data_IF_984046589442
#
_entry.id   IF_984046589442
#
_cell.length_a   1.000
_cell.length_b   1.000
_cell.length_c   1.000
_cell.angle_alpha   90.00
_cell.angle_beta   90.00
_cell.angle_gamma   90.00
#
_symmetry.space_group_name_H-M   'P 1'
#
loop_
_entity.id
_entity.type
_entity.pdbx_description
1 polymer ?
#
# COMPACT_ATOMS: atom_id res chain seq x y z
N UNK A 1 -15.40 -25.77 -13.40
CA UNK A 1 -16.57 -24.51 -14.22
C UNK A 1 -15.55 -24.38 -15.69
N UNK A 2 -16.39 -24.58 -16.69
CA UNK A 2 -15.74 -24.61 -18.28
C UNK A 2 -16.20 -22.82 -18.89
N UNK A 3 -14.92 -22.36 -19.31
CA UNK A 3 -14.72 -20.97 -19.86
C UNK A 3 -15.71 -21.46 -20.73
N UNK A 4 -16.55 -20.41 -21.53
CA UNK A 4 -17.48 -19.64 -21.95
C UNK A 4 -17.07 -19.67 -23.45
N UNK A 5 -15.89 -19.00 -23.30
CA UNK A 5 -15.03 -18.64 -24.57
C UNK A 5 -14.28 -19.91 -25.57
N UNK A 6 -13.95 -20.94 -24.72
CA UNK A 6 -13.34 -21.47 -25.90
C UNK A 6 -13.13 -23.51 -24.83
N UNK A 7 -14.57 -23.15 -24.18
CA UNK A 7 -14.69 -24.71 -23.43
C UNK A 7 -13.73 -25.34 -22.25
N UNK A 8 -12.58 -24.56 -22.63
CA UNK A 8 -11.53 -25.07 -21.55
C UNK A 8 -11.91 -24.97 -19.80
N UNK A 9 -11.11 -25.37 -19.11
CA UNK A 9 -11.06 -25.46 -17.64
C UNK A 9 -10.72 -24.36 -17.11
N UNK A 10 -11.25 -23.76 -16.02
CA UNK A 10 -10.85 -22.36 -15.36
C UNK A 10 -10.17 -22.65 -13.99
N UNK A 11 -8.99 -22.02 -13.85
CA UNK A 11 -8.66 -22.41 -12.62
C UNK A 11 -8.92 -21.44 -11.68
N UNK A 12 -9.23 -21.50 -10.48
CA UNK A 12 -9.59 -20.79 -9.23
C UNK A 12 -7.90 -19.80 -9.24
N UNK A 13 -8.03 -18.85 -9.04
CA UNK A 13 -7.45 -17.39 -8.77
C UNK A 13 -6.45 -17.41 -6.95
N UNK A 14 -5.22 -17.76 -7.18
CA UNK A 14 -4.74 -17.26 -5.81
C UNK A 14 -5.18 -15.83 -4.75
N UNK A 15 -5.67 -15.52 -5.30
CA UNK A 15 -6.08 -13.79 -4.92
C UNK A 15 -7.16 -13.92 -3.88
N UNK A 16 -7.22 -13.43 -2.69
CA UNK A 16 -7.94 -13.79 -1.78
C UNK A 16 -9.31 -13.27 -2.47
N UNK A 17 -10.68 -13.84 -1.61
CA UNK A 17 -12.00 -12.54 -1.58
C UNK A 17 -11.98 -11.15 -1.56
N UNK A 18 -12.81 -10.50 -2.38
CA UNK A 18 -13.06 -9.60 -1.89
C UNK A 18 -14.71 -9.23 -1.38
N UNK A 19 -15.07 -7.78 -0.99
CA UNK A 19 -16.54 -7.73 -0.65
C UNK A 19 -17.16 -7.77 -1.36
N UNK A 20 -17.06 -8.10 -3.29
CA UNK A 20 -17.83 -7.74 -4.28
C UNK A 20 -17.68 -9.36 -5.10
N UNK A 21 -16.79 -10.35 -4.81
CA UNK A 21 -16.68 -11.70 -5.06
C UNK A 21 -16.25 -12.51 -4.45
N UNK A 22 -16.61 -13.77 -4.14
CA UNK A 22 -16.02 -15.10 -3.47
C UNK A 22 -14.98 -15.37 -3.82
N UNK A 23 -14.80 -15.64 -5.16
CA UNK A 23 -13.57 -15.84 -6.00
C UNK A 23 -13.38 -15.52 -7.18
N UNK A 24 -12.12 -15.66 -7.50
CA UNK A 24 -11.87 -15.30 -9.27
C UNK A 24 -11.44 -16.38 -9.94
N UNK A 25 -12.11 -16.83 -11.10
CA UNK A 25 -11.77 -17.76 -11.75
C UNK A 25 -10.89 -17.57 -12.86
N UNK A 26 -10.06 -18.16 -13.74
CA UNK A 26 -9.19 -17.81 -14.87
C UNK A 26 -8.79 -18.59 -15.79
N UNK A 27 -9.32 -18.84 -17.11
CA UNK A 27 -9.00 -20.00 -18.07
C UNK A 27 -7.34 -19.97 -18.11
N UNK A 28 -7.30 -21.01 -18.40
CA UNK A 28 -5.40 -21.62 -18.17
C UNK A 28 -5.74 -20.93 -20.49
N UNK A 29 -6.61 -21.14 -20.49
CA UNK A 29 -5.76 -21.13 -22.37
C UNK A 29 -6.04 -20.24 -23.19
N UNK A 30 -7.35 -19.62 -22.62
CA UNK A 30 -7.63 -17.92 -23.41
C UNK A 30 -7.27 -16.73 -22.08
N UNK A 31 -6.96 -16.93 -20.90
CA UNK A 31 -7.25 -16.23 -19.61
C UNK A 31 -8.09 -15.36 -19.59
N UNK A 32 -9.58 -15.79 -19.84
CA UNK A 32 -10.64 -15.33 -19.57
C UNK A 32 -10.73 -14.96 -17.97
N UNK A 33 -11.41 -13.70 -17.49
CA UNK A 33 -11.44 -13.78 -16.35
C UNK A 33 -13.21 -13.92 -15.94
N UNK A 34 -13.46 -14.54 -14.56
CA UNK A 34 -14.44 -14.95 -14.25
C UNK A 34 -14.43 -14.60 -12.96
N UNK A 35 -15.50 -13.79 -12.45
CA UNK A 35 -15.60 -13.37 -10.97
C UNK A 35 -17.12 -13.67 -10.22
N UNK A 36 -16.54 -14.74 -9.64
CA UNK A 36 -18.24 -15.42 -8.83
C UNK A 36 -18.35 -14.13 -7.69
N UNK A 37 -19.58 -13.37 -7.75
CA UNK A 37 -20.28 -12.68 -6.88
C UNK A 37 -20.64 -13.42 -5.31
N UNK A 38 -20.76 -12.51 -4.40
CA UNK A 38 -21.20 -13.46 -3.15
C UNK A 38 -22.53 -14.16 -3.01
N UNK A 39 -23.31 -13.53 -4.14
CA UNK A 39 -25.01 -14.03 -4.43
C UNK A 39 -24.70 -14.88 -5.01
N UNK A 40 -23.43 -15.63 -5.83
CA UNK A 40 -23.23 -16.36 -6.17
C UNK A 40 -23.53 -15.98 -8.30
N UNK A 41 -23.90 -14.73 -8.23
CA UNK A 41 -23.26 -13.86 -9.62
C UNK A 41 -22.39 -14.52 -10.48
N UNK A 42 -22.19 -14.31 -12.02
CA UNK A 42 -21.21 -15.16 -12.21
C UNK A 42 -21.14 -13.83 -13.53
N UNK A 43 -19.63 -13.02 -13.30
CA UNK A 43 -19.53 -11.96 -14.50
C UNK A 43 -18.23 -12.26 -14.82
N UNK A 44 -18.67 -12.62 -16.40
CA UNK A 44 -16.65 -12.75 -17.65
C UNK A 44 -16.49 -11.04 -17.46
N UNK A 45 -15.34 -10.91 -17.39
CA UNK A 45 -14.99 -9.77 -17.80
C UNK A 45 -14.93 -9.30 -19.47
N UNK A 46 -15.24 -8.01 -19.70
CA UNK A 46 -14.66 -7.53 -21.15
C UNK A 46 -14.09 -7.62 -21.61
N UNK A 47 -13.80 -8.14 -22.27
CA UNK A 47 -12.77 -8.14 -23.70
C UNK A 47 -11.69 -6.85 -23.77
N UNK A 48 -10.63 -7.01 -23.31
CA UNK A 48 -9.42 -5.93 -23.83
C UNK A 48 -8.52 -6.42 -24.73
N UNK A 49 -8.22 -5.71 -25.43
CA UNK A 49 -6.89 -5.62 -26.52
C UNK A 49 -5.97 -6.34 -25.73
N UNK A 50 -4.60 -7.06 -26.72
CA UNK A 50 -3.62 -7.06 -25.64
C UNK A 50 -2.69 -6.41 -24.80
N UNK A 51 -2.74 -5.58 -25.67
CA UNK A 51 -1.79 -3.86 -24.94
C UNK A 51 -2.58 -3.47 -23.46
N UNK A 52 -3.64 -3.56 -23.19
CA UNK A 52 -4.46 -3.24 -22.34
C UNK A 52 -5.26 -4.01 -21.61
N UNK A 53 -4.93 -5.00 -21.36
CA UNK A 53 -5.30 -6.13 -20.83
C UNK A 53 -4.48 -6.50 -19.81
N UNK A 54 -3.02 -6.85 -19.75
CA UNK A 54 -2.15 -7.12 -18.55
C UNK A 54 -1.99 -5.88 -17.88
N UNK A 55 -1.45 -6.78 -16.64
CA UNK A 55 -1.06 -5.74 -15.46
C UNK A 55 0.61 -6.31 -15.42
N UNK A 56 1.08 -5.43 -15.20
CA UNK A 56 2.89 -5.31 -15.61
C UNK A 56 2.34 -6.36 -14.05
N UNK A 57 3.83 -6.93 -14.21
CA UNK A 57 4.35 -8.21 -13.35
C UNK A 57 5.22 -7.04 -12.40
N UNK A 58 4.98 -7.46 -10.89
CA UNK A 58 6.02 -7.01 -9.86
C UNK A 58 6.50 -7.97 -8.94
N UNK A 59 7.35 -7.78 -9.06
CA UNK A 59 8.27 -8.04 -7.71
C UNK A 59 9.65 -7.71 -8.16
N UNK A 60 10.27 -7.77 -6.82
CA UNK A 60 11.64 -7.12 -7.03
C UNK A 60 12.88 -8.22 -7.48
N UNK A 61 12.43 -9.82 -7.59
CA UNK A 61 13.08 -10.55 -8.18
C UNK A 61 13.04 -10.83 -9.47
N UNK A 62 12.88 -10.02 -9.87
CA UNK A 62 12.84 -10.02 -11.98
C UNK A 62 14.43 -10.00 -12.01
N UNK A 63 14.87 -10.49 -13.27
CA UNK A 63 15.78 -10.70 -13.63
C UNK A 63 16.41 -10.08 -14.21
N UNK A 64 15.84 -9.44 -15.17
CA UNK A 64 16.02 -8.03 -16.09
C UNK A 64 15.48 -6.86 -15.82
N UNK A 65 15.50 -5.62 -16.13
CA UNK A 65 14.96 -4.81 -15.62
C UNK A 65 13.95 -3.98 -16.56
N UNK A 66 13.37 -5.15 -17.57
CA UNK A 66 12.29 -5.03 -18.66
C UNK A 66 11.32 -5.28 -17.50
N UNK A 67 10.21 -4.61 -18.54
CA UNK A 67 8.84 -4.97 -17.99
C UNK A 67 7.90 -5.87 -18.52
N UNK A 68 7.54 -6.81 -17.54
CA UNK A 68 7.09 -8.16 -17.65
C UNK A 68 5.53 -7.99 -17.49
N UNK A 69 5.13 -9.04 -18.16
CA UNK A 69 3.33 -8.48 -18.11
C UNK A 69 2.87 -10.19 -17.13
N UNK A 70 2.07 -9.68 -16.03
CA UNK A 70 1.72 -10.37 -14.85
C UNK A 70 0.21 -11.44 -15.85
N UNK A 71 0.96 -12.97 -15.49
CA UNK A 71 0.23 -14.11 -16.78
C UNK A 71 -0.61 -14.58 -15.36
N UNK A 72 -1.28 -14.11 -14.13
CA UNK A 72 -1.72 -14.72 -13.09
C UNK A 72 -0.35 -16.09 -12.63
N UNK A 73 -1.49 -16.20 -11.05
CA UNK A 73 -1.14 -17.56 -10.69
C UNK A 73 0.72 -17.38 -10.28
N UNK A 74 0.90 -16.12 -10.26
CA UNK A 74 2.60 -15.95 -9.67
C UNK A 74 3.40 -15.90 -10.64
N UNK A 75 3.06 -15.97 -11.72
CA UNK A 75 3.64 -16.31 -12.97
C UNK A 75 3.81 -15.08 -14.06
N UNK A 76 4.69 -14.80 -15.04
CA UNK A 76 4.92 -13.72 -16.04
C UNK A 76 4.24 -14.49 -17.56
N UNK A 77 4.02 -13.72 -18.17
CA UNK A 77 3.52 -14.59 -19.89
C UNK A 77 4.83 -15.30 -20.30
N UNK A 78 5.89 -14.68 -20.14
CA UNK A 78 6.82 -15.38 -19.75
C UNK A 78 7.49 -16.36 -19.15
N UNK A 79 6.70 -17.21 -18.46
CA UNK A 79 7.01 -18.39 -17.83
C UNK A 79 7.82 -17.63 -16.34
N UNK A 80 8.20 -16.64 -15.95
CA UNK A 80 9.30 -16.38 -14.80
C UNK A 80 7.59 -16.71 -13.59
N UNK A 81 8.20 -17.58 -12.40
CA UNK A 81 7.33 -18.09 -11.39
C UNK A 81 8.37 -17.24 -10.06
N UNK A 82 7.42 -15.94 -9.56
CA UNK A 82 8.02 -15.88 -7.88
C UNK A 82 7.40 -15.59 -7.27
N UNK A 83 7.12 -16.58 -6.08
CA UNK A 83 5.99 -16.52 -4.69
C UNK A 83 5.63 -15.27 -4.07
N UNK A 84 6.09 -14.15 -4.69
CA UNK A 84 5.49 -13.07 -4.68
C UNK A 84 5.10 -12.27 -5.64
N UNK A 85 5.47 -12.30 -6.88
CA UNK A 85 4.77 -11.97 -7.93
C UNK A 85 3.13 -11.89 -7.75
N UNK A 86 3.09 -10.83 -8.07
CA UNK A 86 1.60 -10.13 -8.12
C UNK A 86 1.48 -9.07 -9.53
N UNK A 87 -0.05 -8.69 -9.84
CA UNK A 87 0.43 -8.29 -11.47
C UNK A 87 -0.05 -6.88 -10.61
N UNK A 88 0.20 -5.68 -11.04
CA UNK A 88 0.31 -4.01 -11.18
C UNK A 88 -1.21 -3.50 -10.91
N UNK A 89 -1.99 -3.49 -9.72
CA UNK A 89 -3.29 -3.09 -9.67
C UNK A 89 -3.84 -1.67 -10.34
N UNK A 90 -2.67 -0.79 -10.97
CA UNK A 90 -2.99 0.03 -11.94
C UNK A 90 -1.85 0.48 -13.11
N UNK A 91 -1.13 -0.67 -13.04
CA UNK A 91 -0.04 -0.33 -14.48
C UNK A 91 -0.24 -1.38 -15.17
N UNK A 92 -0.89 -0.57 -16.48
CA UNK A 92 -1.07 -2.00 -17.14
C UNK A 92 0.38 -2.09 -18.15
N UNK A 93 0.49 -3.63 -18.79
CA UNK A 93 1.51 -3.90 -19.64
C UNK A 93 1.44 -3.72 -20.92
N UNK A 94 1.74 -3.37 -21.64
CA UNK A 94 1.52 -3.09 -23.34
C UNK A 94 1.80 -1.74 -23.56
N UNK A 95 2.14 -1.43 -24.81
CA UNK A 95 2.65 -0.13 -25.67
C UNK A 95 4.27 0.32 -25.03
N UNK A 96 4.77 0.05 -24.61
CA UNK A 96 6.24 0.67 -24.12
C UNK A 96 7.19 0.03 -24.38
N UNK A 97 8.55 1.06 -24.97
CA UNK A 97 10.07 0.11 -25.40
C UNK A 97 10.23 -0.59 -24.47
N UNK A 98 10.45 -0.91 -23.62
CA UNK A 98 11.12 -1.55 -22.48
C UNK A 98 10.29 -2.80 -22.07
N UNK A 99 9.40 -3.07 -22.90
CA UNK A 99 8.65 -4.38 -22.97
C UNK A 99 9.80 -5.63 -23.15
N UNK A 100 8.98 -7.18 -22.17
CA UNK A 100 9.83 -8.07 -22.65
C UNK A 100 9.04 -8.77 -23.64
N UNK A 101 9.95 -9.12 -24.81
CA UNK A 101 9.52 -9.23 -26.06
C UNK A 101 8.60 -10.90 -26.07
N UNK A 102 9.01 -11.89 -25.39
CA UNK A 102 8.36 -12.95 -25.13
C UNK A 102 6.85 -12.84 -24.24
N UNK A 103 6.78 -11.90 -23.29
CA UNK A 103 5.55 -11.45 -23.20
C UNK A 103 4.56 -10.63 -24.22
N UNK A 104 5.12 -10.23 -24.85
CA UNK A 104 4.55 -9.69 -26.49
C UNK A 104 3.60 -10.36 -27.26
N UNK A 105 5.07 -11.55 -27.73
CA UNK A 105 4.07 -12.75 -28.07
C UNK A 105 3.57 -13.67 -27.75
N UNK A 106 3.44 -14.12 -26.16
CA UNK A 106 2.20 -14.81 -25.63
C UNK A 106 0.85 -13.77 -25.61
N UNK A 107 1.31 -12.68 -25.22
CA UNK A 107 -0.07 -12.01 -24.69
C UNK A 107 -0.76 -11.85 -26.84
N UNK A 108 -0.28 -11.55 -27.65
CA UNK A 108 -0.65 -11.82 -28.74
C UNK A 108 -1.19 -13.00 -29.29
N UNK A 109 -0.80 -13.82 -28.59
CA UNK A 109 -1.09 -15.25 -29.02
C UNK A 109 -2.40 -15.61 -28.36
N UNK A 110 -2.50 -15.01 -27.48
CA UNK A 110 -3.36 -15.02 -26.11
C UNK A 110 -4.87 -14.19 -26.43
N UNK A 111 -4.18 -13.21 -27.70
CA UNK A 111 -5.17 -12.13 -28.33
C UNK A 111 -6.10 -12.73 -29.25
N UNK A 112 -5.11 -13.44 -29.78
CA UNK A 112 -5.99 -14.01 -31.21
C UNK A 112 -6.64 -15.19 -30.69
N UNK A 113 -6.58 -16.23 -29.74
CA UNK A 113 -7.47 -17.17 -29.19
C UNK A 113 -9.04 -16.48 -28.82
N UNK A 114 -8.81 -14.83 -28.71
CA UNK A 114 -10.83 -14.78 -28.17
C UNK A 114 -11.45 -14.78 -29.80
N UNK A 115 -12.18 -14.99 -29.53
CA UNK A 115 -13.10 -14.88 -30.57
C UNK A 115 -13.43 -13.50 -31.36
N UNK A 116 -14.08 -13.40 -32.38
CA UNK A 116 -13.72 -11.87 -33.05
C UNK A 116 -15.14 -11.58 -32.67
N UNK A 117 -16.18 -12.26 -32.65
CA UNK A 117 -17.78 -12.20 -32.21
C UNK A 117 -17.99 -11.76 -30.60
N UNK A 118 -16.81 -11.83 -30.30
CA UNK A 118 -17.07 -11.73 -28.26
C UNK A 118 -16.10 -10.54 -28.23
N UNK A 119 -15.44 -9.79 -28.89
CA UNK A 119 -14.62 -8.83 -28.43
C UNK A 119 -15.49 -7.06 -28.52
N UNK A 120 -16.34 -7.35 -29.04
CA UNK A 120 -17.46 -6.51 -28.70
C UNK A 120 -18.43 -6.38 -27.51
N UNK A 121 -18.34 -7.52 -27.03
CA UNK A 121 -19.28 -7.90 -25.64
C UNK A 121 -18.91 -7.09 -24.65
N UNK A 122 -19.68 -6.20 -24.01
CA UNK A 122 -19.06 -5.13 -23.24
C UNK A 122 -18.91 -6.19 -21.82
N UNK A 123 -19.19 -7.46 -21.95
CA UNK A 123 -18.74 -8.41 -20.22
C UNK A 123 -20.28 -9.02 -20.02
N UNK A 124 -20.11 -9.88 -20.01
CA UNK A 124 -21.24 -10.89 -19.83
C UNK A 124 -21.52 -11.25 -19.08
N UNK A 125 -22.70 -11.20 -17.58
CA UNK A 125 -23.67 -11.55 -16.54
C UNK A 125 -23.65 -13.03 -17.10
N UNK A 126 -23.17 -14.07 -17.06
CA UNK A 126 -22.97 -15.98 -17.08
C UNK A 126 -23.90 -16.15 -16.68
N UNK A 127 -24.23 -16.22 -15.03
CA UNK A 127 -25.38 -16.29 -14.22
C UNK A 127 -25.76 -15.16 -13.44
N UNK A 128 -26.89 -14.52 -13.14
CA UNK A 128 -27.33 -13.79 -12.52
C UNK A 128 -27.58 -13.69 -10.96
N UNK A 129 -27.32 -12.85 -10.43
CA UNK A 129 -27.57 -12.89 -9.12
C UNK A 129 -29.03 -13.28 -8.79
N UNK A 130 -28.86 -14.10 -7.06
CA UNK A 130 -30.18 -14.68 -6.93
C UNK A 130 -30.96 -13.88 -5.78
N UNK A 131 -30.50 -12.28 -5.67
CA UNK A 131 -30.91 -11.44 -4.65
C UNK A 131 -30.88 -10.07 -5.51
N UNK A 132 -31.32 -8.49 -5.05
CA UNK A 132 -30.71 -7.65 -5.20
C UNK A 132 -29.16 -7.15 -5.13
N UNK A 133 -28.74 -6.65 -6.13
CA UNK A 133 -27.12 -6.75 -6.37
C UNK A 133 -26.73 -5.62 -5.51
N UNK A 134 -25.43 -5.84 -4.82
CA UNK A 134 -24.65 -5.07 -3.93
C UNK A 134 -24.33 -3.48 -4.46
N UNK A 135 -25.59 -2.66 -3.99
CA UNK A 135 -25.49 -0.85 -4.45
C UNK A 135 -24.28 -0.77 -4.60
N UNK A 136 -23.67 0.10 -5.25
CA UNK A 136 -22.36 1.30 -4.78
C UNK A 136 -22.74 2.36 -4.26
N UNK A 137 -21.36 2.27 -3.13
CA UNK A 137 -21.41 3.11 -2.28
C UNK A 137 -21.74 4.51 -2.58
N UNK A 138 -21.57 5.15 -3.90
CA UNK A 138 -22.30 6.52 -4.45
C UNK A 138 -23.75 6.76 -4.95
N UNK A 139 -24.05 5.43 -5.09
CA UNK A 139 -25.66 5.13 -5.67
C UNK A 139 -26.67 4.59 -4.60
N UNK A 140 -26.47 4.44 -2.84
CA UNK A 140 -27.09 4.64 -1.71
C UNK A 140 -27.83 6.18 -1.84
N UNK A 141 -29.26 6.06 -1.36
CA UNK A 141 -29.93 7.29 -0.74
C UNK A 141 -29.10 7.27 0.17
N UNK A 142 -28.51 8.26 1.04
CA UNK A 142 -27.53 8.30 2.41
C UNK A 142 -28.93 7.66 2.86
N UNK A 143 -28.90 6.82 3.53
CA UNK A 143 -29.60 6.56 4.90
C UNK A 143 -29.30 7.03 6.27
N UNK A 144 -30.51 7.89 6.24
CA UNK A 144 -30.71 8.47 7.82
C UNK A 144 -29.63 8.07 8.91
N UNK A 145 -28.70 8.31 8.51
CA UNK A 145 -27.13 7.92 9.11
C UNK A 145 -26.11 8.24 8.62
N UNK A 146 -26.39 8.45 7.51
CA UNK A 146 -24.71 8.62 6.62
C UNK A 146 -23.62 9.46 6.82
N UNK A 147 -23.67 11.02 7.28
CA UNK A 147 -23.08 12.14 6.98
C UNK A 147 -23.55 12.66 8.87
N UNK A 148 -23.55 12.13 9.77
CA UNK A 148 -23.56 13.12 10.82
C UNK A 148 -23.19 12.87 12.30
N UNK A 149 -22.14 11.61 12.56
CA UNK A 149 -21.67 11.31 14.05
C UNK A 149 -22.93 10.21 14.71
N UNK A 150 -22.69 9.78 15.65
CA UNK A 150 -22.01 8.25 16.51
C UNK A 150 -22.80 7.57 16.84
N UNK A 151 -23.26 6.27 16.19
CA UNK A 151 -24.04 5.51 16.75
C UNK A 151 -23.42 3.46 16.33
N UNK A 152 -23.22 3.89 16.20
CA UNK A 152 -21.94 2.45 16.57
C UNK A 152 -21.35 2.59 17.96
N UNK A 153 -21.75 2.20 18.99
CA UNK A 153 -21.27 1.78 19.91
C UNK A 153 -19.90 1.07 19.62
N UNK A 154 -18.54 1.80 19.81
CA UNK A 154 -16.83 1.55 20.24
C UNK A 154 -17.46 0.83 21.45
N UNK A 155 -17.39 -0.38 21.75
CA UNK A 155 -16.49 -0.97 22.97
C UNK A 155 -15.64 0.01 23.25
N UNK A 156 -16.10 -0.44 25.04
CA UNK A 156 -15.07 1.06 25.49
C UNK A 156 -13.78 0.56 25.56
N UNK A 157 -12.42 1.19 25.71
CA UNK A 157 -11.43 1.31 25.31
C UNK A 157 -10.74 -0.05 26.35
N UNK A 158 -10.06 -0.88 25.96
CA UNK A 158 -9.40 -1.78 27.02
C UNK A 158 -8.33 -1.57 26.67
N UNK A 159 -7.31 -1.28 27.86
CA UNK A 159 -6.66 -0.92 27.61
C UNK A 159 -5.38 -2.57 27.82
N UNK A 160 -4.51 -3.06 27.39
CA UNK A 160 -4.02 -4.38 27.48
C UNK A 160 -2.25 -3.72 28.06
N UNK A 161 -1.57 -4.40 28.53
CA UNK A 161 -0.40 -4.69 29.11
C UNK A 161 0.87 -4.09 27.84
N UNK A 162 0.18 -4.87 26.92
CA UNK A 162 0.38 -4.59 25.28
C UNK A 162 0.05 -3.81 23.90
N UNK A 163 -0.75 -2.67 24.58
CA UNK A 163 -0.93 -1.96 24.01
C UNK A 163 0.14 -0.58 24.19
N UNK A 164 0.72 -0.18 22.92
CA UNK A 164 1.67 0.56 22.24
C UNK A 164 1.13 2.48 21.93
N UNK A 165 0.16 2.44 22.00
CA UNK A 165 -0.42 3.38 22.60
C UNK A 165 -0.36 4.50 23.31
N UNK A 166 -0.14 5.63 23.83
CA UNK A 166 -0.15 6.10 25.15
C UNK A 166 -1.53 6.69 25.08
N UNK A 167 -1.78 6.75 26.40
CA UNK A 167 -2.74 7.56 26.34
C UNK A 167 -2.67 9.38 26.71
N UNK A 168 -2.15 9.94 27.41
CA UNK A 168 -1.56 10.95 26.83
C UNK A 168 -0.49 11.15 26.24
N UNK A 169 -0.18 12.17 25.26
CA UNK A 169 0.83 12.60 24.60
C UNK A 169 1.97 12.94 25.85
N UNK A 170 3.56 12.73 25.82
CA UNK A 170 4.30 13.05 26.52
C UNK A 170 4.49 14.83 26.04
N UNK A 171 4.68 15.57 27.46
CA UNK A 171 4.47 16.77 27.35
C UNK A 171 6.41 17.31 26.18
N UNK A 172 5.78 17.51 25.33
CA UNK A 172 6.45 18.65 24.26
C UNK A 172 5.97 19.82 23.87
N UNK A 173 7.00 20.49 23.87
CA UNK A 173 6.66 21.90 23.73
C UNK A 173 6.46 22.52 22.33
N UNK A 174 4.65 22.64 22.77
CA UNK A 174 3.80 22.78 22.00
C UNK A 174 3.69 23.56 20.29
N UNK A 175 5.70 23.75 20.26
CA UNK A 175 5.87 24.22 18.63
C UNK A 175 7.13 22.95 17.80
N UNK A 176 7.78 22.44 18.57
CA UNK A 176 7.94 20.98 18.08
C UNK A 176 7.73 20.13 17.08
N UNK A 177 7.20 21.02 16.04
CA UNK A 177 7.12 20.27 14.49
C UNK A 177 7.99 19.59 13.72
N UNK A 178 8.94 19.69 13.95
CA UNK A 178 10.53 18.62 13.12
C UNK A 178 11.06 18.12 14.33
N UNK A 179 11.56 16.53 13.70
CA UNK A 179 11.84 16.01 14.54
C UNK A 179 13.86 16.30 13.93
N UNK A 180 14.60 15.94 14.50
CA UNK A 180 16.10 15.95 14.31
C UNK A 180 16.86 14.53 14.37
N UNK A 181 17.13 14.64 12.90
CA UNK A 181 18.46 13.38 12.80
C UNK A 181 19.55 13.09 12.85
N UNK A 182 20.53 12.93 13.43
CA UNK A 182 21.78 12.92 13.68
C UNK A 182 21.81 13.33 15.17
N UNK A 183 23.56 14.58 14.99
CA UNK A 183 23.85 14.99 16.43
C UNK A 183 24.51 16.13 15.56
N UNK A 184 24.87 17.37 16.65
CA UNK A 184 26.14 18.54 15.80
C UNK A 184 25.38 19.26 14.98
N UNK A 185 26.49 19.12 14.23
CA UNK A 185 26.22 20.82 12.99
C UNK A 185 25.43 20.26 11.86
N UNK A 186 25.97 18.67 11.73
CA UNK A 186 25.28 18.02 10.55
C UNK A 186 24.05 17.61 10.44
N UNK A 187 23.26 17.55 12.01
CA UNK A 187 22.14 17.14 12.60
C UNK A 187 21.25 17.60 11.35
N UNK A 188 20.33 16.95 10.66
CA UNK A 188 19.00 17.78 9.82
C UNK A 188 17.57 17.22 10.42
N UNK A 189 17.32 18.46 10.49
CA UNK A 189 16.00 19.14 11.12
C UNK A 189 14.46 18.63 9.81
N UNK A 190 13.65 18.21 9.78
CA UNK A 190 12.92 17.65 8.90
C UNK A 190 11.53 17.92 9.69
N UNK A 191 10.46 18.80 9.05
CA UNK A 191 9.26 18.77 9.22
C UNK A 191 8.53 17.57 9.89
N UNK A 192 7.67 17.19 10.40
CA UNK A 192 6.66 16.00 11.36
C UNK A 192 5.93 15.87 10.62
N UNK A 193 5.52 14.67 9.81
CA UNK A 193 4.04 14.73 9.17
C UNK A 193 3.91 13.39 9.01
N UNK A 194 2.95 12.64 9.74
CA UNK A 194 2.38 11.29 9.24
C UNK A 194 1.43 11.23 7.61
N UNK A 195 1.91 10.71 7.08
CA UNK A 195 1.27 10.23 5.66
C UNK A 195 0.53 9.04 5.71
N UNK A 196 -0.68 9.00 5.97
CA UNK A 196 -1.73 7.58 6.45
C UNK A 196 -3.03 8.00 5.73
N UNK A 197 -4.16 7.05 6.94
CA UNK A 197 -5.16 7.33 5.86
C UNK A 197 -6.31 8.24 6.64
N UNK A 198 -7.57 8.47 5.94
CA UNK A 198 -8.91 8.82 6.70
C UNK A 198 -9.12 7.45 7.64
N UNK A 199 -9.68 7.35 9.32
CA UNK A 199 -10.22 6.62 9.77
C UNK A 199 -11.58 7.05 10.31
N UNK A 200 -12.47 7.11 8.72
CA UNK A 200 -14.19 6.99 8.77
C UNK A 200 -14.24 8.90 9.75
N UNK A 201 -15.06 8.72 10.51
CA UNK A 201 -15.84 9.71 11.54
C UNK A 201 -14.53 10.32 12.23
N UNK A 202 -13.96 9.29 13.00
CA UNK A 202 -12.70 9.93 14.11
C UNK A 202 -11.92 10.60 13.24
N UNK A 203 -11.34 10.39 12.18
CA UNK A 203 -10.21 11.22 11.50
C UNK A 203 -10.66 11.01 9.68
N UNK A 204 -11.48 12.96 9.62
CA UNK A 204 -11.77 12.92 8.00
C UNK A 204 -10.51 12.95 7.89
N UNK A 205 -10.44 12.44 5.95
CA UNK A 205 -9.75 12.73 5.12
C UNK A 205 -9.43 14.22 4.22
N UNK A 206 -10.63 15.04 4.40
CA UNK A 206 -10.38 16.47 4.62
C UNK A 206 -11.37 17.36 5.61
N UNK A 207 -10.86 18.45 5.35
CA UNK A 207 -11.86 19.71 6.04
C UNK A 207 -13.51 19.78 5.70
N UNK A 208 -13.84 19.38 4.35
CA UNK A 208 -15.32 18.55 4.07
C UNK A 208 -16.08 17.58 4.53
N UNK A 209 -15.17 17.17 5.44
CA UNK A 209 -15.65 15.51 6.13
C UNK A 209 -15.47 14.67 5.46
N UNK A 210 -14.82 14.58 4.50
CA UNK A 210 -14.92 13.03 3.18
C UNK A 210 -14.64 12.05 4.69
N UNK A 211 -14.98 11.08 4.40
CA UNK A 211 -14.87 9.78 5.58
C UNK A 211 -13.69 8.86 4.64
N UNK A 212 -14.07 8.73 2.84
CA UNK A 212 -13.22 8.10 2.35
C UNK A 212 -13.01 9.05 1.72
N UNK A 213 -11.33 9.07 1.73
CA UNK A 213 -10.28 8.91 0.90
C UNK A 213 -8.63 8.73 1.48
N UNK A 214 -8.16 8.82 0.31
CA UNK A 214 -6.33 7.93 -0.12
C UNK A 214 -5.94 8.60 1.44
N UNK A 215 -4.12 8.61 0.90
CA UNK A 215 -3.09 9.30 2.25
C UNK A 215 -3.18 10.70 2.25
N UNK A 216 -3.62 11.09 3.66
CA UNK A 216 -3.22 12.66 3.39
C UNK A 216 -1.97 12.71 4.88
N UNK A 217 -1.07 14.49 4.70
CA UNK A 217 -0.50 14.47 5.51
C UNK A 217 -1.11 14.82 6.79
N UNK A 218 -0.87 14.30 7.87
CA UNK A 218 -1.29 14.53 9.21
C UNK A 218 -0.24 15.02 10.13
N UNK A 219 -0.91 16.42 10.70
CA UNK A 219 0.56 16.40 11.84
C UNK A 219 0.36 16.23 13.10
N UNK A 220 1.45 16.00 13.72
CA UNK A 220 1.53 15.08 14.84
C UNK A 220 0.45 15.05 15.90
N UNK A 221 0.09 15.57 16.30
CA UNK A 221 -1.22 16.44 17.43
C UNK A 221 -2.43 15.61 16.90
N UNK A 222 -2.51 15.16 15.29
CA UNK A 222 -3.71 14.46 14.76
C UNK A 222 -3.68 12.65 15.04
N UNK A 223 -2.82 13.09 15.49
CA UNK A 223 -2.17 11.07 15.25
C UNK A 223 -1.82 10.52 16.79
N UNK A 224 -2.44 9.33 16.88
CA UNK A 224 -2.02 9.20 18.50
C UNK A 224 -0.29 8.70 19.05
N UNK A 225 -0.43 9.35 20.02
CA UNK A 225 1.13 9.18 20.80
C UNK A 225 1.52 7.37 20.38
N UNK A 226 2.82 7.07 20.37
CA UNK A 226 3.42 5.66 20.34
C UNK A 226 4.39 5.58 21.54
N UNK A 227 4.39 4.73 22.42
CA UNK A 227 5.50 4.11 23.25
C UNK A 227 6.73 3.91 22.09
N UNK A 228 7.14 5.05 21.90
CA UNK A 228 7.97 4.72 21.06
C UNK A 228 9.42 3.62 21.46
N UNK A 229 9.55 3.62 23.08
CA UNK A 229 10.58 2.78 23.77
C UNK A 229 10.24 1.03 23.37
N UNK A 230 8.99 0.95 23.18
CA UNK A 230 8.68 -0.48 22.77
C UNK A 230 8.53 -1.46 21.57
N UNK A 231 9.40 -0.30 20.58
CA UNK A 231 9.75 -0.56 19.30
C UNK A 231 11.38 -1.09 19.54
N UNK A 232 11.52 -2.01 19.37
CA UNK A 232 13.05 -3.04 19.91
C UNK A 232 13.59 -3.59 18.63
N UNK A 233 12.76 -3.13 17.03
CA UNK A 233 13.16 -3.94 15.59
C UNK A 233 12.81 -5.25 15.86
N UNK A 234 12.01 -5.94 16.42
CA UNK A 234 12.04 -7.57 16.37
C UNK A 234 10.44 -7.62 16.24
N UNK A 235 9.48 -6.77 16.33
CA UNK A 235 8.29 -6.59 15.25
C UNK A 235 7.26 -8.07 16.47
N UNK A 236 7.80 -8.00 18.05
CA UNK A 236 7.01 -8.44 18.98
C UNK A 236 5.25 -8.52 19.16
N UNK A 237 5.27 -7.27 18.79
CA UNK A 237 3.61 -7.14 18.92
C UNK A 237 2.80 -7.49 17.60
N UNK A 238 3.61 -7.84 16.38
CA UNK A 238 2.93 -8.54 15.43
C UNK A 238 2.97 -9.73 15.45
N UNK A 239 3.67 -10.51 16.62
CA UNK A 239 3.60 -11.95 16.73
C UNK A 239 4.48 -12.53 15.92
N UNK A 240 4.17 -14.05 16.01
CA UNK A 240 5.77 -14.32 14.96
C UNK A 240 6.23 -13.89 13.96
N UNK A 241 7.17 -13.44 13.36
CA UNK A 241 7.18 -12.68 12.38
C UNK A 241 7.69 -13.42 11.07
N UNK A 242 7.71 -14.80 11.33
CA UNK A 242 8.50 -16.11 10.30
C UNK A 242 9.45 -16.34 10.67
N UNK A 243 9.87 -17.25 9.45
CA UNK A 243 11.12 -17.63 8.61
C UNK A 243 11.96 -16.51 7.87
N UNK A 244 13.21 -16.43 7.84
CA UNK A 244 13.49 -15.81 7.26
C UNK A 244 13.48 -16.25 5.07
N UNK A 245 13.18 -15.29 4.71
CA UNK A 245 13.16 -15.71 3.19
C UNK A 245 14.09 -15.60 2.23
N UNK A 246 14.84 -16.33 2.25
CA UNK A 246 16.21 -16.75 0.98
C UNK A 246 16.44 -15.43 0.06
N UNK A 247 15.14 -15.43 -1.10
CA UNK A 247 15.15 -14.58 -1.36
C UNK A 247 15.34 -13.26 -1.33
N UNK A 248 14.45 -13.44 -0.71
CA UNK A 248 14.21 -11.14 -0.07
C UNK A 248 15.64 -11.18 0.83
N UNK A 249 16.33 -12.03 1.01
CA UNK A 249 17.42 -11.62 1.53
C UNK A 249 18.54 -11.17 0.49
N UNK A 250 18.64 -11.87 -0.45
CA UNK A 250 18.82 -11.49 -1.62
C UNK A 250 18.89 -10.20 -2.45
N UNK A 251 17.88 -9.59 -2.08
CA UNK A 251 17.28 -8.62 -2.32
C UNK A 251 17.99 -7.61 -1.27
N UNK A 252 18.30 -7.53 -0.43
CA UNK A 252 18.69 -6.85 0.57
C UNK A 252 20.50 -6.42 1.13
N UNK A 253 20.79 -7.85 0.48
CA UNK A 253 22.25 -8.14 0.52
C UNK A 253 23.11 -7.20 -0.70
N UNK A 254 22.82 -7.07 -1.39
CA UNK A 254 23.40 -5.83 -2.44
C UNK A 254 22.86 -4.71 -1.96
N UNK A 255 21.80 -3.96 -1.33
CA UNK A 255 21.53 -2.64 -0.91
C UNK A 255 22.42 -2.58 0.28
N UNK A 256 22.54 -3.46 1.24
CA UNK A 256 23.70 -3.29 2.42
C UNK A 256 25.37 -3.37 1.90
N UNK A 257 25.64 -3.97 0.52
CA UNK A 257 26.77 -4.02 0.23
C UNK A 257 27.18 -2.54 -0.32
N UNK A 258 26.23 -1.99 -1.07
CA UNK A 258 26.67 -0.82 -1.25
C UNK A 258 26.41 0.39 -0.25
N UNK A 259 25.60 0.41 0.56
CA UNK A 259 25.70 1.20 1.76
C UNK A 259 27.11 0.86 2.39
N UNK A 260 27.51 -0.01 2.87
CA UNK A 260 28.72 0.10 3.61
C UNK A 260 29.79 0.49 2.73
N UNK A 261 30.06 0.59 1.37
CA UNK A 261 30.82 1.38 0.93
C UNK A 261 30.94 3.01 0.83
N UNK A 262 29.89 3.59 1.78
CA UNK A 262 29.47 4.79 1.95
C UNK A 262 29.63 4.64 3.71
N UNK A 263 29.94 3.88 4.16
CA UNK A 263 30.11 3.89 5.74
C UNK A 263 28.98 3.72 6.38
N UNK A 264 27.76 3.15 5.51
CA UNK A 264 26.21 3.02 5.87
C UNK A 264 26.06 1.73 6.15
N UNK A 265 24.62 1.31 6.91
CA UNK A 265 24.04 0.11 7.34
C UNK A 265 22.71 -0.01 7.21
N UNK A 266 21.91 -0.80 6.85
CA UNK A 266 20.58 -1.31 6.96
C UNK A 266 20.50 -1.38 8.45
N UNK A 267 19.34 -0.53 9.07
CA UNK A 267 18.91 -1.06 10.17
C UNK A 267 17.86 -2.04 10.66
N UNK A 268 18.55 -3.08 11.65
CA UNK A 268 17.92 -4.48 11.48
C UNK A 268 16.25 -4.40 11.91
N UNK A 269 15.50 -3.66 11.97
CA UNK A 269 14.09 -3.75 12.01
C UNK A 269 13.90 -3.47 10.56
N UNK A 270 14.50 -2.93 10.07
CA UNK A 270 13.82 -2.32 8.04
C UNK A 270 14.55 -4.38 7.16
N UNK A 271 15.62 -4.92 7.67
CA UNK A 271 15.92 -6.29 7.66
C UNK A 271 14.97 -6.91 7.83
N UNK A 272 14.04 -6.94 9.19
CA UNK A 272 13.41 -7.72 9.75
C UNK A 272 12.36 -7.70 8.98
N UNK A 273 11.22 -6.56 8.62
CA UNK A 273 10.33 -6.15 7.62
C UNK A 273 10.36 -7.15 6.30
N UNK A 274 11.11 -6.48 5.88
CA UNK A 274 11.30 -7.11 4.56
C UNK A 274 11.92 -8.46 3.92
N UNK A 275 12.43 -9.26 5.38
CA UNK A 275 13.09 -10.37 4.95
C UNK A 275 12.64 -11.72 5.84
N UNK A 276 11.29 -11.52 6.72
CA UNK A 276 10.87 -12.48 7.21
C UNK A 276 9.67 -12.54 6.23
N UNK A 277 8.57 -13.84 6.53
CA UNK A 277 7.48 -13.85 5.87
C UNK A 277 6.20 -13.93 6.04
N UNK A 278 6.41 -13.43 7.43
CA UNK A 278 4.61 -13.03 7.71
C UNK A 278 5.01 -11.28 7.55
N UNK A 279 5.61 -10.49 7.67
CA UNK A 279 6.27 -9.69 7.80
C UNK A 279 6.49 -8.86 6.33
N UNK A 280 6.92 -9.61 5.41
CA UNK A 280 6.81 -9.21 4.39
C UNK A 280 6.12 -8.99 3.28
N UNK A 281 5.62 -7.57 2.69
CA UNK A 281 4.26 -7.46 2.56
C UNK A 281 3.10 -7.67 3.70
N UNK A 282 3.51 -7.41 4.30
CA UNK A 282 2.14 -7.41 5.20
C UNK A 282 1.62 -5.75 5.32
N UNK A 283 2.19 -4.56 4.73
CA UNK A 283 1.36 -3.51 4.78
C UNK A 283 0.59 -3.18 3.20
N UNK A 284 1.38 -4.49 2.42
CA UNK A 284 0.38 -4.39 1.10
C UNK A 284 -1.34 -5.22 1.09
N UNK A 285 -0.96 -5.38 1.99
CA UNK A 285 -2.81 -6.56 2.89
C UNK A 285 -3.68 -5.17 2.84
N UNK A 286 -3.32 -3.97 3.43
CA UNK A 286 -4.24 -3.15 4.26
C UNK A 286 -4.15 -1.92 3.51
N UNK A 287 -5.08 -1.05 3.27
CA UNK A 287 -5.70 0.35 2.89
C UNK A 287 -5.10 0.28 1.73
N UNK A 288 -6.51 0.60 0.70
CA UNK A 288 -6.87 1.56 -0.62
C UNK A 288 -4.95 0.71 -1.52
N UNK A 289 -4.40 -0.29 -1.61
CA UNK A 289 -3.21 -0.61 -2.63
C UNK A 289 -2.11 0.11 -2.71
N UNK A 290 -1.89 0.72 -1.29
CA UNK A 290 0.01 0.76 -1.36
C UNK A 290 0.83 -0.14 -1.15
N UNK A 291 2.15 -0.42 -1.30
CA UNK A 291 3.04 -1.44 -1.75
C UNK A 291 4.23 -1.45 -1.07
N UNK A 292 5.05 -2.62 -1.33
CA UNK A 292 6.13 -2.61 -0.50
C UNK A 292 7.38 -2.66 -2.35
N UNK A 293 7.93 -1.87 -2.04
CA UNK A 293 9.21 -1.71 -3.42
C UNK A 293 10.16 -1.24 -3.05
N UNK A 294 11.01 -2.19 -2.70
CA UNK A 294 12.57 -1.85 -2.40
C UNK A 294 13.51 -1.60 -3.30
N UNK A 295 14.05 -0.21 -3.37
CA UNK A 295 15.01 0.41 -4.50
C UNK A 295 16.40 0.03 -3.96
N UNK A 296 17.15 -0.15 -5.01
CA UNK A 296 18.46 0.40 -4.67
C UNK A 296 18.73 1.87 -4.05
N UNK A 297 19.63 1.80 -3.09
CA UNK A 297 20.33 3.06 -2.25
C UNK A 297 19.66 4.23 -3.19
N UNK A 298 19.44 5.64 -2.94
CA UNK A 298 19.72 6.64 -3.29
C UNK A 298 20.34 7.99 -3.09
N UNK A 299 20.54 8.51 -3.49
CA UNK A 299 21.75 9.99 -2.62
C UNK A 299 20.57 11.00 -2.05
N UNK A 300 21.01 11.04 -0.93
CA UNK A 300 20.14 12.15 -0.64
C UNK A 300 20.17 13.56 -1.00
N UNK A 301 18.71 14.04 -1.46
CA UNK A 301 18.48 15.71 -1.47
C UNK A 301 19.34 16.70 -0.56
N UNK A 302 19.21 15.95 0.22
CA UNK A 302 19.98 17.02 1.72
C UNK A 302 21.22 17.24 2.10
N UNK A 303 21.84 15.57 2.01
CA UNK A 303 22.90 15.78 2.34
C UNK A 303 24.18 14.61 1.17
N UNK A 304 24.75 15.08 0.45
CA UNK A 304 25.69 14.23 -0.30
C UNK A 304 26.25 12.47 0.34
N UNK A 305 26.39 12.87 2.11
CA UNK A 305 26.57 12.01 2.25
C UNK A 305 25.97 10.65 3.24
N UNK A 306 24.62 11.30 2.89
CA UNK A 306 23.34 10.74 3.11
C UNK A 306 22.18 9.89 1.82
N UNK A 307 21.87 8.69 2.19
CA UNK A 307 21.41 8.01 1.39
C UNK A 307 20.16 7.69 2.05
N UNK A 308 18.98 6.99 0.99
CA UNK A 308 17.65 6.96 1.00
C UNK A 308 17.63 5.60 0.15
N UNK A 309 16.54 4.92 0.80
CA UNK A 309 16.26 3.64 0.41
C UNK A 309 14.50 3.37 0.14
N UNK A 310 13.90 3.74 -0.88
CA UNK A 310 12.50 3.57 -1.48
C UNK A 310 12.05 1.88 -0.79
N UNK A 311 10.98 1.95 -0.21
CA UNK A 311 10.60 0.26 0.67
C UNK A 311 9.16 0.11 0.49
N UNK A 312 8.41 1.76 0.33
CA UNK A 312 6.82 1.46 0.66
C UNK A 312 6.69 2.64 -0.10
N UNK A 313 5.24 2.68 -0.84
CA UNK A 313 4.51 3.58 -2.17
C UNK A 313 2.98 3.09 -1.72
N UNK A 314 2.67 4.72 -2.13
CA UNK A 314 0.99 4.56 -2.28
C UNK A 314 0.73 4.11 -3.25
N UNK A 315 -0.54 3.84 -3.89
CA UNK A 315 -1.22 3.04 -4.93
C UNK A 315 -0.55 4.12 -6.18
N UNK A 316 -0.65 5.00 -6.01
CA UNK A 316 -0.70 5.88 -7.43
C UNK A 316 1.26 6.43 -7.76
N UNK A 317 2.18 5.80 -6.93
CA UNK A 317 3.17 6.27 -6.51
C UNK A 317 3.12 7.95 -6.43
N UNK A 318 2.39 8.50 -5.95
CA UNK A 318 2.41 10.20 -5.54
C UNK A 318 2.90 10.33 -4.24
N UNK A 319 2.93 9.62 -3.37
CA UNK A 319 3.71 9.44 -2.27
C UNK A 319 4.35 7.91 -1.96
N UNK A 320 6.10 8.26 -1.71
CA UNK A 320 6.86 7.54 -1.50
C UNK A 320 7.48 7.59 0.29
N UNK A 321 7.40 6.16 0.44
CA UNK A 321 8.57 6.19 1.69
C UNK A 321 9.68 5.56 1.40
N UNK A 322 10.62 6.71 2.30
CA UNK A 322 12.24 5.96 2.25
C UNK A 322 12.69 5.77 3.89
N UNK A 323 13.28 4.41 3.83
CA UNK A 323 14.39 4.45 4.83
C UNK A 323 15.64 5.72 4.61
N UNK A 324 15.33 7.01 5.28
CA UNK A 324 17.07 7.73 5.33
C UNK A 324 17.34 7.14 5.75
N UNK A 325 18.87 7.45 5.89
CA UNK A 325 20.24 6.83 6.35
C UNK A 325 21.21 7.80 6.66
N UNK A 326 21.30 8.33 7.67
CA UNK A 326 22.36 9.27 7.98
C UNK A 326 23.53 9.56 8.57
N UNK A 327 24.65 9.59 7.74
CA UNK A 327 25.81 9.22 7.93
C UNK A 327 26.25 9.25 9.45
N UNK A 328 25.82 9.52 10.48
CA UNK A 328 25.77 9.44 11.88
C UNK A 328 25.68 8.92 12.42
N UNK A 329 25.27 7.51 11.48
CA UNK A 329 24.70 6.15 11.90
C UNK A 329 23.18 5.74 12.40
N UNK A 330 22.56 7.14 12.62
CA UNK A 330 21.31 6.94 12.60
C UNK A 330 20.08 7.03 11.25
N UNK A 331 19.02 6.50 11.62
CA UNK A 331 18.24 6.36 10.27
C UNK A 331 16.28 6.65 11.14
N UNK A 332 15.60 7.31 9.84
CA UNK A 332 14.32 7.40 10.33
C UNK A 332 13.74 6.88 8.42
N UNK A 333 12.24 6.92 9.34
CA UNK A 333 11.08 7.03 7.91
C UNK A 333 10.95 7.87 7.91
N UNK A 334 10.68 8.48 6.38
CA UNK A 334 10.76 9.98 5.99
C UNK A 334 9.94 9.43 4.10
N UNK A 335 9.13 10.39 4.32
CA UNK A 335 7.93 10.46 2.93
C UNK A 335 8.44 11.76 2.01
N UNK A 336 7.79 11.94 1.16
CA UNK A 336 7.77 12.72 0.01
C UNK A 336 6.90 12.47 -1.18
N UNK A 337 6.27 13.74 -1.71
CA UNK A 337 5.48 13.55 -2.61
C UNK A 337 6.28 13.25 -3.86
N UNK A 338 7.72 13.30 -3.88
CA UNK A 338 8.28 13.28 -5.36
C UNK A 338 9.20 11.86 -5.05
N UNK A 339 9.70 10.73 -6.00
CA UNK A 339 10.00 10.11 -6.42
C UNK A 339 11.04 9.96 -6.98
N UNK A 340 12.18 10.09 -5.82
CA UNK A 340 13.68 9.85 -6.37
C UNK A 340 14.27 8.79 -7.02
N UNK A 341 13.84 7.65 -7.07
CA UNK A 341 14.55 6.64 -7.64
C UNK A 341 14.07 7.13 -9.84
N UNK A 342 12.91 7.56 -9.91
CA UNK A 342 13.06 7.51 -11.39
C UNK A 342 12.96 9.11 -11.84
N UNK A 343 12.58 10.12 -10.64
CA UNK A 343 12.66 11.61 -10.88
C UNK A 343 13.91 12.38 -10.87
N UNK A 344 14.89 11.97 -11.67
CA UNK A 344 15.92 13.20 -11.68
C UNK A 344 15.95 14.24 -12.19
N UNK A 345 15.16 15.48 -12.00
CA UNK A 345 15.45 17.02 -12.20
C UNK A 345 14.77 17.74 -13.14
N UNK A 346 13.83 17.16 -13.82
CA UNK A 346 13.27 17.99 -15.28
C UNK A 346 11.90 17.89 -14.48
N UNK A 347 10.89 18.89 -14.21
CA UNK A 347 9.76 19.55 -14.28
C UNK A 347 9.29 20.30 -15.92
N UNK A 348 7.99 19.65 -16.79
CA UNK A 348 7.74 20.87 -16.85
C UNK A 348 6.25 21.55 -16.85
N UNK A 349 6.61 22.61 -16.75
CA UNK A 349 5.30 23.82 -16.50
C UNK A 349 4.28 23.43 -17.68
N UNK A 350 2.69 23.84 -16.99
CA UNK A 350 1.69 24.14 -17.95
C UNK A 350 1.71 24.30 -19.76
N UNK A 351 3.19 25.26 -19.99
CA UNK A 351 3.18 25.40 -20.85
C UNK A 351 4.35 24.75 -21.34
N UNK A 352 5.09 23.82 -20.92
CA UNK A 352 6.32 23.04 -21.45
C UNK A 352 7.10 22.92 -21.21
N UNK A 353 7.48 24.17 -20.57
CA UNK A 353 8.87 24.73 -20.34
C UNK A 353 9.57 24.36 -18.95
N UNK A 354 10.83 23.73 -19.08
CA UNK A 354 11.26 23.13 -17.87
C UNK A 354 11.78 24.18 -16.66
N UNK A 355 10.86 23.55 -15.65
CA UNK A 355 11.09 24.20 -14.39
C UNK A 355 11.82 23.43 -13.36
N UNK A 356 12.70 24.75 -12.88
CA UNK A 356 13.33 23.78 -11.86
C UNK A 356 12.68 22.96 -10.89
N UNK A 357 12.68 22.20 -10.57
CA UNK A 357 12.21 21.39 -9.23
C UNK A 357 11.85 22.26 -7.65
N UNK A 358 10.87 22.50 -7.60
CA UNK A 358 10.83 23.16 -5.91
C UNK A 358 11.84 22.28 -5.25
N UNK A 359 12.22 22.74 -4.10
CA UNK A 359 13.26 22.19 -2.90
C UNK A 359 12.51 20.68 -2.63
N UNK A 360 12.67 19.69 -2.76
CA UNK A 360 12.11 18.39 -2.37
C UNK A 360 11.94 17.97 -0.94
N UNK A 361 10.63 18.20 -0.68
CA UNK A 361 9.75 18.02 0.72
C UNK A 361 9.95 16.94 0.91
N UNK A 362 10.76 16.61 2.14
CA UNK A 362 10.93 15.66 3.28
C UNK A 362 10.31 15.52 4.09
N UNK A 363 9.20 14.78 4.69
CA UNK A 363 9.14 14.92 6.22
C UNK A 363 9.08 13.85 6.42
N UNK A 364 9.81 14.03 8.43
CA UNK A 364 9.72 12.92 9.16
C UNK A 364 8.29 12.38 9.37
N UNK A 365 8.16 10.80 8.78
CA UNK A 365 7.10 10.23 9.42
C UNK A 365 7.16 9.01 10.44
N UNK A 366 8.33 8.48 10.63
CA UNK A 366 8.45 7.17 11.91
C UNK A 366 9.72 7.17 12.48
N UNK A 367 10.38 7.11 13.16
CA UNK A 367 11.74 6.75 14.49
C UNK A 367 12.08 5.69 13.14
N UNK A 368 11.09 4.61 13.06
CA UNK A 368 11.57 3.39 12.68
C UNK A 368 10.41 2.63 11.65
N UNK A 369 11.25 1.71 10.61
CA UNK A 369 10.48 1.06 9.70
C UNK A 369 9.35 0.36 10.45
N UNK A 370 9.49 -0.34 12.18
CA UNK A 370 8.41 -1.05 12.48
C UNK A 370 7.76 -0.45 13.52
N UNK A 371 7.75 1.23 13.89
CA UNK A 371 7.07 2.25 14.45
C UNK A 371 5.81 2.68 13.48
N UNK A 372 6.36 2.58 11.85
CA UNK A 372 5.92 2.83 10.53
C UNK A 372 4.79 1.91 10.37
N UNK A 373 5.53 0.81 10.21
CA UNK A 373 5.10 -0.57 9.94
C UNK A 373 3.50 -0.80 10.93
N UNK A 374 3.69 -0.72 12.53
CA UNK A 374 2.78 -0.08 13.96
C UNK A 374 1.45 0.12 13.22
N UNK A 375 1.65 1.62 12.63
CA UNK A 375 0.89 3.06 12.68
C UNK A 375 0.18 2.48 11.60
N UNK A 376 1.01 2.27 10.59
CA UNK A 376 0.05 2.14 8.90
C UNK A 376 -0.77 0.13 8.93
N UNK A 377 -0.69 -0.19 9.76
CA UNK A 377 -1.19 -1.47 9.77
C UNK A 377 -2.56 -1.00 11.01
N UNK A 378 -2.65 -1.07 12.03
CA UNK A 378 -3.42 -0.44 13.13
C UNK A 378 -4.38 0.80 12.02
N UNK A 379 -3.83 1.63 11.22
CA UNK A 379 -4.82 2.66 10.73
C UNK A 379 -5.61 1.82 9.09
N UNK A 380 -4.83 0.85 8.98
CA UNK A 380 -5.71 0.30 7.32
C UNK A 380 -6.38 -0.80 7.98
N UNK A 381 -6.19 -1.47 9.10
CA UNK A 381 -7.26 -2.62 9.71
C UNK A 381 -8.90 -1.82 10.54
N UNK A 382 -8.45 -0.33 10.74
CA UNK A 382 -9.52 0.33 11.43
C UNK A 382 -10.14 0.71 10.30
N UNK A 383 -10.40 1.05 9.34
CA UNK A 383 -10.75 1.55 7.93
C UNK A 383 -11.25 0.02 7.48
N UNK A 384 -10.57 -0.97 7.38
CA UNK A 384 -10.88 -2.36 6.73
C UNK A 384 -12.27 -2.71 7.63
N UNK A 385 -12.53 -2.66 8.99
CA UNK A 385 -13.01 -2.91 10.05
C UNK A 385 -14.01 -1.94 9.85
N UNK A 386 -14.17 -0.71 9.88
CA UNK A 386 -15.21 0.55 9.95
C UNK A 386 -15.91 0.50 8.82
N UNK A 387 -15.29 0.93 7.82
CA UNK A 387 -15.96 1.08 6.31
C UNK A 387 -15.83 0.08 5.30
N UNK A 388 -14.68 -0.88 4.93
CA UNK A 388 -15.09 -2.21 4.47
C UNK A 388 -16.19 -3.32 4.88
N UNK A 389 -15.73 -3.88 6.13
CA UNK A 389 -16.43 -4.69 6.80
C UNK A 389 -17.64 -4.31 7.61
N UNK A 390 -17.73 -2.71 8.15
CA UNK A 390 -19.21 -2.83 9.13
C UNK A 390 -18.83 -3.50 10.01
N UNK A 391 -17.75 -3.53 10.89
CA UNK A 391 -17.86 -4.83 11.77
C UNK A 391 -16.68 -4.36 13.27
N UNK A 392 -16.95 -3.18 13.53
CA UNK A 392 -16.12 -2.37 14.72
C UNK A 392 -16.45 -3.22 15.92
N UNK A 393 -16.82 -4.02 15.82
CA UNK A 393 -17.34 -4.98 17.02
C UNK A 393 -16.07 -5.96 17.44
N UNK A 394 -15.68 -6.24 16.13
CA UNK A 394 -14.36 -7.37 15.90
C UNK A 394 -12.81 -6.75 16.28
N UNK A 395 -13.19 -5.07 16.54
CA UNK A 395 -11.68 -4.68 17.19
C UNK A 395 -10.96 -4.73 18.06
N UNK A 396 -9.83 -5.25 18.05
CA UNK A 396 -9.12 -5.57 19.01
C UNK A 396 -8.53 -4.27 20.30
N UNK A 397 -8.75 -4.54 20.89
CA UNK A 397 -8.10 -3.73 22.73
C UNK A 397 -7.41 -2.68 21.88
N UNK A 398 -6.11 -3.01 21.20
CA UNK A 398 -5.40 -2.11 20.75
C UNK A 398 -5.53 -1.10 19.63
N UNK A 399 -6.40 -1.53 18.76
CA UNK A 399 -7.30 -0.64 17.40
C UNK A 399 -8.26 0.25 18.68
N UNK A 400 -9.03 -0.23 19.81
CA UNK A 400 -9.83 0.66 20.64
C UNK A 400 -9.09 1.69 21.41
N UNK A 401 -7.99 1.08 21.41
CA UNK A 401 -6.71 2.72 22.55
C UNK A 401 -6.71 3.68 21.45
N UNK A 402 -6.58 2.93 20.53
CA UNK A 402 -6.12 4.05 19.00
C UNK A 402 -7.10 4.84 18.39
N UNK A 403 -8.13 4.51 18.51
CA UNK A 403 -9.56 5.38 18.14
C UNK A 403 -9.91 6.42 19.66
N UNK A 404 -9.33 5.69 20.82
CA UNK A 404 -9.97 6.84 22.13
C UNK A 404 -9.02 8.19 21.79
N UNK A 405 -8.15 8.16 21.13
CA UNK A 405 -7.44 9.43 20.94
C UNK A 405 -8.65 10.51 20.28
N UNK A 406 -9.31 10.04 19.29
CA UNK A 406 -10.27 10.71 18.81
C UNK A 406 -11.63 11.23 19.58
N UNK A 407 -11.75 10.52 20.18
CA UNK A 407 -13.21 10.29 20.78
C UNK A 407 -13.11 11.65 21.60
N UNK A 408 -12.08 11.84 22.38
CA UNK A 408 -11.81 13.24 23.11
C UNK A 408 -12.40 14.16 22.56
N UNK A 409 -12.00 14.33 21.13
CA UNK A 409 -12.07 15.77 20.12
C UNK A 409 -13.69 15.55 20.00
N UNK A 410 -14.07 14.45 19.33
CA UNK A 410 -15.66 14.78 19.15
C UNK A 410 -16.51 15.12 20.26
N UNK A 411 -15.99 15.28 21.27
CA UNK A 411 -16.92 16.31 22.70
C UNK A 411 -16.80 17.54 22.64
N UNK A 412 -16.06 18.04 22.07
CA UNK A 412 -15.44 19.62 22.49
C UNK A 412 -16.26 20.41 21.10
N UNK A 413 -16.83 19.75 20.17
CA UNK A 413 -17.04 20.02 19.27
C UNK A 413 -18.80 20.29 18.57
N UNK A 414 -19.94 19.33 19.75
CA UNK A 414 -21.47 19.85 20.55
C UNK A 414 -21.43 21.05 21.17
N UNK A 415 -20.82 22.20 21.09
CA UNK A 415 -20.75 22.96 22.08
C UNK A 415 -20.88 24.58 20.73
N UNK A 416 -20.38 24.99 20.07
CA UNK A 416 -21.28 26.22 19.45
C UNK A 416 -21.90 26.61 19.10
#
# INVERSE_FOLDING_TARGET
>A
MRCDLCDHDLATSDLPPSRWYREIRICTWCRAVVRVGLDGSIVRQSYSAWDLRWEAARTDMLPEPRRHAYGYFRRTLCGIERPDMSGSPFGMWGGEPDECPECTAEALAIDARWPEDRREDPGRTLLPASGPGPVHPSERDPLPDELGHPDVPLPEPRWSPHTRVLAERPAAPATDRHRTLGDGPSALRLPVCWAGYGIGPYRPYDGDGRTFAWLQAYPPDRVPPLDEARFTGDYAWFGETGEPLEHRTAVTDPIAAELARDGLRLPADFVTLITRARLHRCLDRVGGGARTDVSAPVPSPLDPADRMVAFFRDQQSCFVWYLYLHHSGRSAVVGSGRDFTVEWGVRYGPDGEVVAPPRPELFWTAPSTEVFAYRFLAEGSLIDAIEERARPAELDPEHLAYLAHYRSGVSAGKGR
#
